data_IF_804087562617
#
_entry.id   IF_804087562617
#
_cell.length_a   1.000
_cell.length_b   1.000
_cell.length_c   1.000
_cell.angle_alpha   90.00
_cell.angle_beta   90.00
_cell.angle_gamma   90.00
#
_symmetry.space_group_name_H-M   'P 1'
#
loop_
_entity.id
_entity.type
_entity.pdbx_description
1 polymer ?
#
# COMPACT_ATOMS: atom_id res chain seq x y z
N UNK A 1 4.82 49.03 -35.24
CA UNK A 1 4.73 47.54 -34.11
C UNK A 1 3.04 47.65 -34.37
N UNK A 2 2.18 46.76 -34.87
CA UNK A 2 1.06 46.40 -34.00
C UNK A 2 0.82 45.78 -33.03
N UNK A 3 -0.09 46.35 -32.11
CA UNK A 3 0.15 45.28 -30.85
C UNK A 3 -1.57 45.04 -30.89
N UNK A 4 -1.52 43.53 -31.06
CA UNK A 4 -3.03 43.26 -31.17
C UNK A 4 -3.05 43.05 -29.82
N UNK A 5 -3.94 43.52 -29.17
CA UNK A 5 -4.24 43.09 -27.47
C UNK A 5 -5.24 41.84 -27.12
N UNK A 6 -5.64 41.25 -26.56
CA UNK A 6 -6.30 39.90 -26.43
C UNK A 6 -8.14 40.86 -26.33
N UNK A 7 -9.00 40.13 -26.73
CA UNK A 7 -10.43 40.81 -26.23
C UNK A 7 -11.03 39.78 -24.63
N UNK A 8 -11.20 40.43 -24.47
CA UNK A 8 -12.14 40.57 -22.82
C UNK A 8 -13.24 39.00 -23.03
N UNK A 9 -13.85 38.44 -24.28
CA UNK A 9 -14.27 37.50 -24.12
C UNK A 9 -13.63 36.09 -24.89
N UNK A 10 -12.49 36.60 -25.42
CA UNK A 10 -11.00 35.87 -25.33
C UNK A 10 -10.56 34.81 -24.10
N UNK A 11 -10.74 35.66 -22.98
CA UNK A 11 -9.92 35.67 -21.69
C UNK A 11 -11.14 34.91 -20.75
N UNK A 12 -12.19 35.36 -21.10
CA UNK A 12 -13.82 34.70 -20.48
C UNK A 12 -13.76 33.27 -20.88
N UNK A 13 -13.96 33.19 -21.77
CA UNK A 13 -13.81 31.36 -22.99
C UNK A 13 -13.01 30.64 -22.36
N UNK A 14 -11.88 30.91 -22.35
CA UNK A 14 -10.72 30.15 -21.81
C UNK A 14 -10.63 29.79 -20.09
N UNK A 15 -11.07 30.79 -19.56
CA UNK A 15 -11.66 30.54 -17.93
C UNK A 15 -12.64 29.53 -17.42
N UNK A 16 -13.71 29.78 -18.64
CA UNK A 16 -14.91 28.74 -18.64
C UNK A 16 -14.81 27.49 -18.85
N UNK A 17 -13.69 27.01 -19.75
CA UNK A 17 -13.37 25.89 -20.03
C UNK A 17 -12.06 25.16 -19.08
N UNK A 18 -11.01 26.10 -18.31
CA UNK A 18 -10.40 25.50 -17.32
C UNK A 18 -11.43 25.45 -16.37
N UNK A 19 -12.09 26.19 -15.94
CA UNK A 19 -13.31 25.57 -15.33
C UNK A 19 -13.96 24.50 -14.76
N UNK A 20 -14.51 23.91 -16.07
CA UNK A 20 -15.71 23.08 -16.35
C UNK A 20 -14.50 21.30 -15.99
N UNK A 21 -12.95 21.62 -17.06
CA UNK A 21 -12.12 20.69 -16.58
C UNK A 21 -11.50 20.77 -15.58
N UNK A 22 -11.68 21.70 -14.63
CA UNK A 22 -10.78 21.48 -13.07
C UNK A 22 -12.21 20.58 -12.54
N UNK A 23 -13.53 20.80 -12.92
CA UNK A 23 -14.46 20.51 -12.26
C UNK A 23 -14.66 18.71 -12.00
N UNK A 24 -14.01 18.15 -13.14
CA UNK A 24 -14.08 16.71 -13.50
C UNK A 24 -12.79 16.50 -13.02
N UNK A 25 -11.69 16.88 -13.28
CA UNK A 25 -10.51 16.42 -12.60
C UNK A 25 -10.34 16.24 -11.01
N UNK A 26 -10.39 17.21 -10.46
CA UNK A 26 -9.99 17.53 -8.84
C UNK A 26 -10.56 16.06 -8.25
N UNK A 27 -12.44 15.62 -8.45
CA UNK A 27 -12.15 14.30 -7.43
C UNK A 27 -12.12 13.47 -8.46
N UNK A 28 -11.69 12.75 -9.39
CA UNK A 28 -10.87 11.91 -9.89
C UNK A 28 -9.46 11.81 -9.42
N UNK A 29 -8.82 12.81 -9.50
CA UNK A 29 -7.47 12.43 -8.81
C UNK A 29 -7.28 11.63 -7.62
N UNK A 30 -8.49 12.51 -6.48
CA UNK A 30 -8.25 11.99 -5.38
C UNK A 30 -8.26 10.42 -5.29
N UNK A 31 -9.50 9.98 -5.74
CA UNK A 31 -9.90 8.28 -5.95
C UNK A 31 -8.05 7.49 -6.41
N UNK A 32 -7.60 8.22 -7.29
CA UNK A 32 -6.46 7.77 -7.68
C UNK A 32 -4.98 7.18 -6.64
N UNK A 33 -5.37 8.31 -5.87
CA UNK A 33 -4.29 8.65 -5.14
C UNK A 33 -4.34 7.57 -4.02
N UNK A 34 -5.99 7.91 -3.52
CA UNK A 34 -6.14 6.80 -2.39
C UNK A 34 -5.75 4.57 -2.84
N UNK A 35 -6.23 4.79 -4.70
CA UNK A 35 -6.10 3.28 -4.95
C UNK A 35 -4.44 2.79 -5.04
N UNK A 36 -3.55 4.33 -5.41
CA UNK A 36 -2.17 4.24 -5.31
C UNK A 36 -1.67 3.45 -3.76
N UNK A 37 -1.94 4.04 -2.50
CA UNK A 37 -1.77 3.68 -1.38
C UNK A 37 -2.03 2.13 -1.48
N UNK A 38 -3.10 2.13 -1.55
CA UNK A 38 -4.13 0.72 -1.54
C UNK A 38 -3.22 -0.70 -1.97
N UNK A 39 -1.87 -0.60 -3.59
CA UNK A 39 -1.16 -1.18 -4.38
C UNK A 39 -0.23 -1.13 -3.61
N UNK A 40 0.14 -0.12 -3.06
CA UNK A 40 1.73 -0.19 -2.82
C UNK A 40 1.80 -1.01 -1.15
N UNK A 41 0.44 -0.87 -0.33
CA UNK A 41 0.36 -1.54 0.71
C UNK A 41 0.36 -2.97 0.44
N UNK A 42 -0.46 -3.48 -1.24
CA UNK A 42 -0.60 -5.11 -1.40
C UNK A 42 0.80 -5.46 -1.64
N UNK A 43 1.29 -4.26 -2.29
CA UNK A 43 2.82 -4.96 -3.05
C UNK A 43 3.88 -5.04 -2.04
N UNK A 44 3.67 -4.63 -0.46
CA UNK A 44 4.57 -4.69 0.04
C UNK A 44 4.24 -5.40 0.98
N UNK A 45 3.19 -6.40 1.23
CA UNK A 45 2.44 -7.28 2.07
C UNK A 45 3.54 -9.21 0.90
N UNK A 46 3.04 -8.60 -0.43
CA UNK A 46 3.58 -9.68 -1.32
C UNK A 46 4.94 -9.82 -1.17
N UNK A 47 5.82 -8.67 -0.74
CA UNK A 47 7.21 -8.95 -1.12
C UNK A 47 7.19 -9.49 0.52
N UNK A 48 6.68 -9.13 1.85
CA UNK A 48 6.77 -9.74 2.89
C UNK A 48 6.59 -11.41 2.89
N UNK A 49 5.83 -11.78 1.89
CA UNK A 49 5.69 -13.40 1.98
C UNK A 49 6.85 -13.96 0.84
N UNK A 50 7.36 -13.22 0.19
CA UNK A 50 8.54 -13.75 -0.46
C UNK A 50 9.81 -13.66 1.30
N UNK A 51 9.68 -12.64 1.50
CA UNK A 51 10.93 -12.54 2.39
C UNK A 51 10.80 -13.41 3.97
N UNK A 52 9.58 -13.54 4.23
CA UNK A 52 9.71 -14.98 5.11
C UNK A 52 9.57 -15.98 4.91
N UNK A 53 9.18 -16.19 3.87
CA UNK A 53 9.35 -17.72 3.00
C UNK A 53 10.88 -18.12 2.56
N UNK A 54 11.64 -16.89 2.81
CA UNK A 54 12.95 -17.47 1.97
C UNK A 54 13.31 -17.43 3.30
N UNK A 55 13.05 -16.82 4.67
CA UNK A 55 13.55 -17.24 6.13
C UNK A 55 13.11 -18.43 6.50
N UNK A 56 12.18 -18.74 6.14
CA UNK A 56 11.61 -20.57 6.54
C UNK A 56 12.53 -21.17 6.14
N UNK A 57 13.07 -21.23 4.50
CA UNK A 57 13.63 -21.63 4.01
C UNK A 57 14.85 -22.30 4.73
N UNK A 58 15.68 -21.54 5.29
CA UNK A 58 16.27 -21.13 5.83
C UNK A 58 16.32 -21.91 7.49
N UNK A 59 15.84 -21.19 8.00
CA UNK A 59 15.50 -21.40 9.68
C UNK A 59 14.67 -22.82 10.01
N UNK A 60 13.58 -22.99 8.67
CA UNK A 60 12.24 -23.75 9.58
C UNK A 60 11.37 -23.25 10.06
N UNK A 61 11.33 -22.00 10.48
CA UNK A 61 10.49 -21.23 11.33
C UNK A 61 10.65 -19.88 10.59
N UNK A 62 9.15 -19.00 11.09
CA UNK A 62 8.82 -17.71 10.41
C UNK A 62 9.13 -16.86 11.61
N UNK A 63 9.42 -15.41 11.65
CA UNK A 63 9.96 -14.48 12.52
C UNK A 63 8.93 -13.14 12.50
N UNK A 64 8.78 -12.40 13.52
CA UNK A 64 7.75 -11.61 13.94
C UNK A 64 9.21 -10.13 13.52
N UNK A 65 10.17 -10.35 13.39
CA UNK A 65 10.98 -9.14 13.10
C UNK A 65 11.67 -9.10 11.32
N UNK A 66 11.16 -7.47 11.45
CA UNK A 66 11.79 -6.95 9.63
C UNK A 66 12.83 -6.00 10.06
N UNK A 67 13.97 -6.17 9.32
CA UNK A 67 14.73 -5.17 9.28
C UNK A 67 15.41 -4.89 8.01
N UNK A 68 15.34 -3.28 7.67
CA UNK A 68 15.63 -2.48 6.60
C UNK A 68 17.30 -2.88 5.96
N UNK A 69 18.03 -3.66 6.70
CA UNK A 69 19.49 -3.72 6.68
C UNK A 69 19.99 -4.77 5.55
N UNK A 70 20.82 -5.14 5.05
CA UNK A 70 21.02 -6.20 4.22
C UNK A 70 22.88 -6.78 4.00
N UNK A 71 22.94 -7.44 4.91
CA UNK A 71 21.97 -8.55 5.51
C UNK A 71 21.57 -7.98 6.79
N UNK A 72 20.29 -8.15 6.87
CA UNK A 72 19.31 -8.37 8.15
C UNK A 72 19.95 -8.67 9.93
N UNK A 73 20.05 -8.36 10.71
CA UNK A 73 20.38 -8.95 11.98
C UNK A 73 19.98 -10.23 12.02
N UNK A 74 20.72 -11.36 12.68
CA UNK A 74 20.12 -12.36 12.69
C UNK A 74 18.69 -12.74 14.05
N UNK A 75 17.70 -13.20 13.18
CA UNK A 75 16.61 -13.72 13.61
C UNK A 75 15.28 -12.54 13.20
N UNK A 76 16.08 -11.81 12.45
CA UNK A 76 14.69 -10.98 11.13
C UNK A 76 15.30 -11.29 9.85
N UNK A 77 14.35 -11.18 9.17
CA UNK A 77 14.03 -10.87 7.35
C UNK A 77 14.09 -9.65 6.82
N UNK A 78 15.36 -9.27 5.98
CA UNK A 78 15.67 -8.31 5.54
C UNK A 78 14.34 -7.92 4.25
N UNK A 79 13.38 -7.16 4.80
CA UNK A 79 11.97 -6.60 4.71
C UNK A 79 12.12 -5.10 4.90
N UNK A 80 11.53 -4.04 4.32
CA UNK A 80 11.47 -2.80 4.28
C UNK A 80 9.87 -2.66 3.73
N UNK A 81 8.70 -1.80 4.57
CA UNK A 81 7.95 -0.94 4.24
C UNK A 81 8.18 0.24 3.00
N UNK A 82 7.30 0.26 1.56
CA UNK A 82 7.38 1.41 0.96
C UNK A 82 7.48 2.61 1.75
N UNK A 83 7.63 3.85 1.46
CA UNK A 83 7.57 5.18 1.99
C UNK A 83 6.04 5.58 2.06
N UNK A 84 5.71 5.52 3.75
CA UNK A 84 4.66 6.00 3.75
C UNK A 84 3.51 4.62 4.21
N UNK A 85 4.17 3.87 4.16
CA UNK A 85 3.80 2.82 4.26
C UNK A 85 3.87 1.75 5.77
N UNK A 86 3.28 1.61 6.50
CA UNK A 86 3.87 1.13 8.13
C UNK A 86 3.27 -0.44 8.59
N UNK A 87 4.03 -1.18 8.67
CA UNK A 87 3.65 -2.69 9.29
C UNK A 87 2.98 -2.49 10.49
N UNK A 88 1.80 -2.52 10.56
CA UNK A 88 0.99 -2.41 11.98
C UNK A 88 1.40 -3.68 13.44
N UNK A 89 1.06 -4.71 12.35
CA UNK A 89 1.17 -5.85 13.08
C UNK A 89 2.07 -6.82 11.89
N UNK A 90 2.72 -7.60 13.11
CA UNK A 90 3.04 -9.19 12.37
C UNK A 90 3.41 -10.24 13.84
N UNK A 91 2.69 -10.82 13.10
CA UNK A 91 2.34 -12.35 14.22
C UNK A 91 2.56 -13.81 13.58
N UNK A 92 3.69 -14.06 14.05
CA UNK A 92 3.60 -15.78 13.79
C UNK A 92 2.91 -16.87 14.84
N UNK A 93 1.98 -17.43 14.50
CA UNK A 93 1.58 -18.50 14.89
C UNK A 93 1.39 -19.72 14.25
N UNK A 94 0.89 -21.15 14.70
CA UNK A 94 1.01 -22.11 14.38
C UNK A 94 1.03 -22.47 13.27
N UNK A 95 2.23 -22.51 12.52
CA UNK A 95 2.93 -23.04 11.48
C UNK A 95 2.74 -21.68 10.53
N UNK A 96 2.36 -20.55 10.85
CA UNK A 96 2.16 -19.21 9.61
C UNK A 96 2.25 -18.58 10.70
N UNK A 97 1.75 -17.35 9.82
CA UNK A 97 1.85 -15.75 10.32
C UNK A 97 1.08 -14.78 9.40
N UNK A 98 0.49 -13.91 10.41
CA UNK A 98 -0.50 -12.89 9.75
C UNK A 98 0.34 -11.60 9.74
N UNK A 99 0.15 -10.54 8.99
CA UNK A 99 0.56 -9.15 9.41
C UNK A 99 -0.88 -7.96 8.90
N UNK A 100 -0.17 -6.91 9.36
CA UNK A 100 -1.19 -5.59 9.10
C UNK A 100 -0.71 -4.65 8.44
N UNK A 101 -1.11 -3.74 7.62
CA UNK A 101 -0.23 -2.63 6.85
C UNK A 101 -1.46 -1.70 7.09
N UNK A 102 -0.68 -0.24 7.30
CA UNK A 102 -1.44 0.95 7.07
C UNK A 102 -0.82 1.58 6.54
N UNK A 103 -1.71 3.12 5.86
CA UNK A 103 -0.84 4.46 5.31
C UNK A 103 -1.34 5.54 5.98
N UNK A 104 -0.76 6.18 6.42
CA UNK A 104 -1.25 7.51 6.96
C UNK A 104 -2.14 8.40 6.26
N UNK A 105 -2.50 8.40 4.21
CA UNK A 105 -3.04 8.80 3.79
C UNK A 105 -4.09 8.29 3.08
N UNK A 106 -4.39 7.15 3.82
CA UNK A 106 -5.79 6.32 3.42
C UNK A 106 -6.37 5.72 5.03
N UNK A 107 -7.72 5.38 5.10
CA UNK A 107 -8.77 5.24 6.27
C UNK A 107 -8.34 3.65 6.03
N UNK A 108 -7.80 2.72 4.67
CA UNK A 108 -8.25 1.58 4.67
C UNK A 108 -6.87 0.98 4.99
N UNK A 109 -6.65 -0.16 5.91
CA UNK A 109 -5.66 -1.06 6.32
C UNK A 109 -6.05 -2.22 4.82
N UNK A 110 -4.60 -2.74 5.09
CA UNK A 110 -3.93 -4.34 4.24
C UNK A 110 -3.95 -5.12 5.25
N UNK A 111 -4.28 -6.17 4.89
CA UNK A 111 -3.82 -7.37 6.16
C UNK A 111 -3.71 -8.76 4.95
N UNK A 112 -2.43 -9.88 5.46
CA UNK A 112 -2.61 -10.99 4.93
C UNK A 112 -2.40 -11.87 5.78
N UNK A 113 -2.56 -13.37 5.75
CA UNK A 113 -2.47 -14.49 6.37
C UNK A 113 -1.77 -15.58 5.60
N UNK A 114 -0.90 -16.49 6.36
CA UNK A 114 0.08 -17.47 5.48
C UNK A 114 0.17 -18.43 6.65
N UNK A 115 -0.24 -19.59 6.22
CA UNK A 115 -0.37 -21.27 6.68
C UNK A 115 -1.87 -21.01 8.14
N UNK A 116 -1.72 -21.68 9.06
CA UNK A 116 -2.71 -21.79 9.98
C UNK A 116 -2.67 -20.94 11.18
N UNK A 117 -2.19 -19.31 10.74
CA UNK A 117 -2.06 -18.35 11.35
C UNK A 117 -3.78 -17.61 11.34
N UNK A 118 -4.16 -17.29 12.48
CA UNK A 118 -5.65 -16.46 12.77
C UNK A 118 -5.48 -15.26 12.11
N UNK A 119 -5.86 -15.01 11.23
CA UNK A 119 -6.22 -13.55 10.71
C UNK A 119 -6.50 -12.24 11.24
N UNK A 120 -6.02 -11.51 11.23
CA UNK A 120 -6.03 -9.66 11.90
C UNK A 120 -6.83 -9.39 10.79
N UNK A 121 -7.88 -8.47 11.79
CA UNK A 121 -8.51 -7.65 10.54
C UNK A 121 -7.42 -6.57 10.13
N UNK A 122 -7.78 -6.07 8.75
CA UNK A 122 -8.98 -6.47 8.10
C UNK A 122 -9.06 -8.03 7.07
N UNK A 123 -8.10 -8.66 7.55
CA UNK A 123 -8.21 -9.81 7.15
C UNK A 123 -9.12 -10.90 7.97
N UNK A 124 -10.19 -12.10 6.97
CA UNK A 124 -11.02 -12.83 7.92
C UNK A 124 -10.48 -14.40 7.28
N UNK A 125 -10.86 -15.25 8.05
CA UNK A 125 -10.67 -16.52 7.57
C UNK A 125 -11.47 -17.18 6.18
N UNK A 126 -11.98 -16.34 5.66
CA UNK A 126 -12.55 -16.52 4.43
C UNK A 126 -12.02 -16.09 3.35
N UNK A 127 -11.02 -15.32 3.52
CA UNK A 127 -10.18 -14.69 2.75
C UNK A 127 -8.98 -15.20 2.08
N UNK A 128 -8.52 -15.46 0.42
CA UNK A 128 -7.44 -16.35 0.51
C UNK A 128 -6.46 -15.89 0.95
N UNK A 129 -5.96 -17.33 1.30
CA UNK A 129 -4.78 -17.24 2.00
C UNK A 129 -3.18 -16.92 1.09
N UNK A 130 -2.47 -16.17 1.72
CA UNK A 130 -1.50 -15.30 0.85
C UNK A 130 -1.50 -14.53 -0.05
N UNK A 131 -2.79 -13.95 -0.14
CA UNK A 131 -3.42 -12.77 -0.86
C UNK A 131 -4.13 -11.57 0.30
N UNK A 132 -3.47 -10.23 -0.22
CA UNK A 132 -3.18 -9.02 0.85
C UNK A 132 -5.02 -8.79 0.11
N UNK A 133 -5.68 -8.71 1.02
CA UNK A 133 -7.00 -7.92 1.41
C UNK A 133 -6.76 -6.88 2.15
N UNK A 134 -7.60 -5.67 1.31
CA UNK A 134 -7.47 -4.42 1.87
C UNK A 134 -9.20 -4.07 2.01
N UNK A 135 -9.16 -3.01 3.37
CA UNK A 135 -10.73 -2.67 3.74
C UNK A 135 -10.92 -1.31 4.74
#
# INVERSE_FOLDING_TARGET
MNRTGFTLIELLIVLVIIGLLAAIAIPKFGNTKEKAYIASMKSDLRNLVTAEEAYFADSTAYTEQTDCNTPPPPGSVAWCPSRGNTLDKLKVRQGGWTARMTNANTSVACGIYVGGAAPFPPTKQSDPEAAPVCR
#
